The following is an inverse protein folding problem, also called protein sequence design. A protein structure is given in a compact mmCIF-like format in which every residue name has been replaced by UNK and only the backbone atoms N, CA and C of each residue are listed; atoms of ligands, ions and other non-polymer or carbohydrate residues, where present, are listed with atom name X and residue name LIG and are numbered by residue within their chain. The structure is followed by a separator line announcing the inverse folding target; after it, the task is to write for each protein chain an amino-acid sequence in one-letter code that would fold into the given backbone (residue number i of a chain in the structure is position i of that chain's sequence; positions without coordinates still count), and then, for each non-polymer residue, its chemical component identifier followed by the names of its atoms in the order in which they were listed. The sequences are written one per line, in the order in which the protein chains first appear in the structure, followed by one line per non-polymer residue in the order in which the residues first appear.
data_IF_052037623558
#
_entry.id   IF_052037623558
#
_cell.length_a   1.000
_cell.length_b   1.000
_cell.length_c   1.000
_cell.angle_alpha   90.00
_cell.angle_beta   90.00
_cell.angle_gamma   90.00
#
_symmetry.space_group_name_H-M   'P 1'
#
loop_
_entity.id
_entity.type
_entity.pdbx_description
1 polymer ?
#
# COMPACT_ATOMS: atom_id res chain seq x y z
N UNK A 1 18.94 -21.06 -0.25
CA UNK A 1 17.88 -21.37 -0.02
C UNK A 1 16.81 -20.46 -0.66
N UNK A 2 16.29 -21.19 -1.71
CA UNK A 2 14.99 -20.10 -2.59
C UNK A 2 14.22 -19.47 -1.64
N UNK A 3 14.26 -18.28 -0.62
CA UNK A 3 13.25 -17.87 0.16
C UNK A 3 11.84 -17.86 -0.59
N UNK A 4 10.99 -18.05 -0.56
CA UNK A 4 9.45 -18.83 -1.22
C UNK A 4 9.13 -16.77 -1.38
N UNK A 5 9.73 -16.39 -3.04
CA UNK A 5 9.49 -15.65 -3.36
C UNK A 5 8.21 -15.08 -3.70
N UNK A 6 7.24 -16.11 -4.18
CA UNK A 6 6.07 -16.12 -4.67
C UNK A 6 5.21 -15.60 -3.35
N UNK A 7 5.43 -15.93 -2.44
CA UNK A 7 4.83 -15.89 -1.03
C UNK A 7 5.55 -14.35 -0.73
N UNK A 8 6.68 -13.99 -0.67
CA UNK A 8 6.60 -12.63 -0.29
C UNK A 8 6.94 -11.95 -1.35
N UNK A 9 6.36 -11.84 -2.72
CA UNK A 9 5.55 -11.03 -3.76
C UNK A 9 4.69 -10.57 -3.15
N UNK A 10 3.63 -11.95 -2.56
CA UNK A 10 2.12 -11.75 -2.15
C UNK A 10 1.85 -11.02 -0.66
N UNK A 11 3.08 -11.20 -0.02
CA UNK A 11 3.07 -10.39 1.52
C UNK A 11 3.45 -8.94 0.98
N UNK A 12 4.46 -8.68 0.35
CA UNK A 12 4.92 -7.14 -0.15
C UNK A 12 4.96 -6.66 -1.41
N UNK A 13 3.57 -6.35 -1.41
CA UNK A 13 3.28 -5.83 -2.86
C UNK A 13 3.47 -4.77 -3.36
N UNK A 14 3.80 -3.51 -2.53
CA UNK A 14 4.37 -2.31 -2.39
C UNK A 14 5.77 -2.62 -2.53
N UNK A 15 6.29 -3.04 -2.95
CA UNK A 15 7.85 -3.19 -2.76
C UNK A 15 8.44 -4.22 -4.40
N UNK A 16 9.29 -3.59 -4.89
CA UNK A 16 9.80 -3.97 -5.88
C UNK A 16 11.88 -3.68 -6.23
N UNK A 17 12.74 -4.34 -6.76
CA UNK A 17 13.94 -4.76 -7.16
C UNK A 17 14.32 -4.70 -5.84
N UNK A 18 15.72 -3.85 -5.55
CA UNK A 18 16.71 -3.89 -4.55
C UNK A 18 15.75 -3.45 -3.26
N UNK A 19 14.36 -2.73 -3.08
CA UNK A 19 14.08 -2.39 -1.89
C UNK A 19 12.99 -4.10 -1.49
N UNK A 20 12.54 -4.66 -2.36
CA UNK A 20 11.81 -5.96 -1.71
C UNK A 20 13.08 -7.03 -1.33
N UNK A 21 14.10 -7.04 -1.98
CA UNK A 21 15.04 -7.91 -1.49
C UNK A 21 15.47 -7.67 -0.13
N UNK A 22 15.76 -5.95 0.00
CA UNK A 22 16.22 -5.68 1.60
C UNK A 22 14.85 -5.60 2.54
N UNK A 23 13.66 -5.54 2.04
CA UNK A 23 12.43 -5.92 2.87
C UNK A 23 12.39 -7.39 3.52
N UNK A 24 12.80 -8.56 2.62
CA UNK A 24 12.63 -9.62 2.75
C UNK A 24 14.03 -10.12 3.54
N UNK A 25 15.36 -9.64 3.25
CA UNK A 25 16.28 -10.04 4.61
C UNK A 25 16.04 -9.69 5.81
N UNK A 26 15.35 -8.49 6.04
CA UNK A 26 15.27 -7.87 7.29
C UNK A 26 14.39 -8.66 8.36
N UNK A 27 13.19 -9.43 7.34
CA UNK A 27 11.87 -9.18 7.89
C UNK A 27 12.20 -10.79 8.35
N UNK A 28 12.68 -12.17 7.36
CA UNK A 28 13.67 -13.08 7.59
C UNK A 28 14.49 -12.92 8.67
N UNK A 29 15.49 -11.84 9.15
CA UNK A 29 15.94 -11.39 10.34
C UNK A 29 15.87 -11.85 11.31
N UNK A 30 14.38 -11.09 11.26
CA UNK A 30 13.73 -10.79 12.37
C UNK A 30 12.98 -12.07 12.80
N UNK A 31 12.93 -12.81 12.29
CA UNK A 31 12.16 -14.23 12.35
C UNK A 31 10.13 -14.05 11.27
N UNK A 32 9.97 -13.16 10.52
CA UNK A 32 8.83 -12.91 10.56
C UNK A 32 8.85 -13.66 8.74
N UNK A 33 7.93 -14.23 9.34
CA UNK A 33 8.14 -15.28 7.64
C UNK A 33 6.69 -14.56 6.76
N UNK A 34 6.26 -14.96 5.74
CA UNK A 34 5.31 -14.16 4.39
C UNK A 34 3.60 -14.40 5.03
N UNK A 35 3.30 -15.31 5.41
CA UNK A 35 1.83 -14.98 6.06
C UNK A 35 2.18 -14.49 7.21
N UNK A 36 2.96 -14.53 7.67
CA UNK A 36 2.90 -13.68 9.18
C UNK A 36 2.72 -11.68 8.19
N UNK A 37 3.84 -11.36 7.94
CA UNK A 37 3.65 -10.18 7.34
C UNK A 37 2.30 -9.94 6.38
N UNK A 38 2.36 -10.92 5.63
CA UNK A 38 0.54 -10.66 5.19
C UNK A 38 -0.68 -10.53 5.94
N UNK A 39 -0.80 -11.53 7.16
CA UNK A 39 -1.90 -11.52 7.69
C UNK A 39 -1.99 -10.18 8.64
N UNK A 40 -0.35 -9.32 9.27
CA UNK A 40 -0.26 -8.19 9.72
C UNK A 40 -0.45 -6.91 8.48
N UNK A 41 -0.39 -6.79 7.36
CA UNK A 41 -0.21 -5.94 6.28
C UNK A 41 -1.95 -6.09 5.90
N UNK A 42 -2.45 -7.33 5.67
CA UNK A 42 -4.02 -7.17 5.40
C UNK A 42 -5.24 -6.69 6.62
N UNK A 43 -4.82 -7.38 8.10
CA UNK A 43 -5.60 -6.16 8.85
C UNK A 43 -5.16 -5.07 9.41
N UNK A 44 -4.00 -4.70 8.49
CA UNK A 44 -3.50 -2.99 8.74
C UNK A 44 -3.12 -2.90 10.47
N UNK A 45 -2.42 -3.92 10.93
CA UNK A 45 -2.47 -4.08 12.05
C UNK A 45 -2.96 -4.17 13.38
N UNK A 46 -4.25 -4.07 13.09
CA UNK A 46 -5.51 -4.44 13.81
C UNK A 46 -5.29 -5.39 15.02
N UNK A 47 -5.00 -6.70 14.42
CA UNK A 47 -4.47 -8.21 15.44
C UNK A 47 -3.55 -7.47 16.59
N UNK A 48 -2.78 -7.07 15.94
CA UNK A 48 -0.99 -6.24 16.95
C UNK A 48 -2.26 -5.34 18.08
N UNK A 49 -3.20 -4.19 17.87
CA UNK A 49 -3.78 -2.81 18.77
C UNK A 49 -4.68 -3.66 19.13
N UNK A 50 -5.36 -5.26 18.97
CA UNK A 50 -6.48 -5.57 20.06
C UNK A 50 -5.97 -6.94 20.90
N UNK A 51 -4.98 -7.46 20.03
CA UNK A 51 -4.53 -8.93 20.93
C UNK A 51 -3.19 -8.46 21.93
N UNK A 52 -3.09 -9.61 22.71
CA UNK A 52 -1.71 -9.99 23.01
C UNK A 52 -0.81 -10.51 21.68
N UNK A 53 0.79 -10.00 21.99
CA UNK A 53 1.18 -10.28 21.11
C UNK A 53 2.01 -11.76 21.11
N UNK A 54 1.96 -12.66 20.71
CA UNK A 54 2.61 -13.93 21.16
C UNK A 54 3.47 -14.23 20.50
N UNK A 55 4.47 -15.47 19.97
CA UNK A 55 4.89 -16.16 19.53
C UNK A 55 6.39 -14.82 19.23
N UNK A 56 6.23 -15.17 17.84
CA UNK A 56 7.55 -14.45 16.73
C UNK A 56 7.17 -12.62 16.95
N UNK A 57 6.24 -12.23 17.11
CA UNK A 57 5.82 -10.75 17.17
C UNK A 57 5.75 -10.39 18.96
N UNK A 58 6.17 -11.82 19.86
CA UNK A 58 6.04 -11.31 21.19
C UNK A 58 7.25 -10.49 21.05
N UNK A 59 8.74 -10.71 20.40
CA UNK A 59 9.44 -10.12 20.42
C UNK A 59 9.69 -8.46 19.66
N UNK A 60 10.11 -7.55 20.16
CA UNK A 60 10.26 -6.41 20.01
C UNK A 60 10.86 -5.85 18.52
N UNK A 61 11.75 -6.64 18.19
CA UNK A 61 12.46 -6.13 17.20
C UNK A 61 11.66 -6.71 15.95
N UNK A 62 11.14 -7.69 15.92
CA UNK A 62 10.13 -8.54 15.05
C UNK A 62 9.09 -7.42 14.74
N UNK A 63 8.40 -6.99 15.51
CA UNK A 63 7.10 -6.00 15.97
C UNK A 63 7.66 -4.76 15.11
N UNK A 64 8.96 -4.24 15.73
CA UNK A 64 9.00 -2.97 14.91
C UNK A 64 9.44 -2.77 13.34
N UNK A 65 10.63 -4.08 12.77
CA UNK A 65 10.38 -4.65 11.08
C UNK A 65 9.15 -4.57 10.42
N UNK A 66 8.04 -5.18 11.22
CA UNK A 66 6.99 -5.89 10.30
C UNK A 66 5.95 -4.49 10.16
N UNK A 67 5.77 -3.27 11.52
CA UNK A 67 5.32 -2.56 11.71
C UNK A 67 6.14 -1.27 10.80
N UNK A 68 7.46 -1.51 10.26
CA UNK A 68 7.88 -0.52 9.51
C UNK A 68 7.60 -0.70 7.98
N UNK A 69 6.93 -1.94 7.45
CA UNK A 69 6.78 -2.39 6.43
C UNK A 69 4.93 -2.37 6.37
N UNK A 70 4.31 -2.23 7.44
CA UNK A 70 2.83 -1.71 6.91
C UNK A 70 3.06 -0.36 6.88
N UNK A 71 3.43 0.54 7.73
CA UNK A 71 3.77 2.03 7.67
C UNK A 71 3.97 2.48 6.12
N UNK A 72 5.23 1.45 5.38
CA UNK A 72 5.34 1.57 4.09
C UNK A 72 4.30 1.40 2.96
N UNK A 73 3.60 0.10 3.56
CA UNK A 73 2.43 -0.47 2.39
C UNK A 73 1.40 0.43 2.42
N UNK A 74 1.32 1.28 3.82
CA UNK A 74 0.01 2.30 4.21
C UNK A 74 0.61 3.47 3.11
N UNK A 75 1.76 4.04 3.11
CA UNK A 75 2.10 4.78 2.90
C UNK A 75 2.41 4.78 0.87
N UNK A 76 2.49 3.48 0.56
CA UNK A 76 2.30 3.27 -0.75
C UNK A 76 0.49 2.90 -1.33
N UNK A 77 -0.28 2.44 -0.83
CA UNK A 77 -1.66 2.48 -0.73
C UNK A 77 -1.73 4.15 -0.75
N UNK A 78 -1.79 5.28 0.09
CA UNK A 78 -1.96 6.45 0.28
C UNK A 78 -1.78 7.24 -1.62
N UNK A 79 -0.48 7.03 -1.42
CA UNK A 79 -0.16 7.46 -2.98
C UNK A 79 -0.83 7.24 -4.03
N UNK A 80 -1.16 5.97 -4.14
CA UNK A 80 -1.82 5.30 -5.34
C UNK A 80 -3.40 5.57 -5.61
N UNK A 81 -3.75 5.86 -3.90
CA UNK A 81 -5.56 6.49 -3.93
C UNK A 81 -5.49 8.05 -4.58
N UNK A 82 -4.80 8.89 -4.19
CA UNK A 82 -4.55 9.39 -4.54
C UNK A 82 -4.07 10.08 -5.97
N UNK A 83 -3.43 9.08 -6.96
CA UNK A 83 -2.93 9.05 -8.50
C UNK A 83 -4.95 8.59 -9.08
N UNK A 84 -5.03 7.82 -8.41
CA UNK A 84 -6.32 6.92 -8.96
C UNK A 84 -7.18 7.88 -8.60
N UNK A 85 -7.41 9.02 -7.76
CA UNK A 85 -8.50 10.14 -7.65
C UNK A 85 -8.24 11.72 -8.27
N UNK A 86 -7.02 11.41 -8.82
CA UNK A 86 -6.36 12.69 -9.73
C UNK A 86 -6.95 11.89 -11.23
N UNK A 87 -6.42 10.64 -11.96
CA UNK A 87 -7.28 10.90 -12.61
C UNK A 87 -8.88 10.68 -13.16
N UNK A 88 -9.53 10.02 -11.81
CA UNK A 88 -11.36 10.35 -11.95
C UNK A 88 -11.47 11.46 -11.95
N UNK A 89 -10.50 12.21 -11.20
CA UNK A 89 -11.05 13.62 -11.61
C UNK A 89 -11.05 14.78 -13.23
N UNK A 90 -9.46 14.11 -13.50
CA UNK A 90 -9.51 14.81 -14.97
C UNK A 90 -10.32 14.20 -16.05
N UNK A 91 -10.83 12.85 -15.59
CA UNK A 91 -12.10 12.65 -16.91
C UNK A 91 -13.14 13.07 -16.46
N UNK A 92 -13.53 13.15 -15.16
CA UNK A 92 -14.68 14.22 -14.86
C UNK A 92 -14.35 15.42 -15.28
N UNK A 93 -13.48 16.13 -15.36
CA UNK A 93 -13.29 17.30 -15.51
C UNK A 93 -13.49 17.81 -17.42
N UNK A 94 -13.38 16.40 -17.45
CA UNK A 94 -13.40 16.65 -19.85
C UNK A 94 -15.09 16.88 -19.80
N UNK A 95 -15.84 16.30 -18.88
CA UNK A 95 -17.49 16.63 -19.15
C UNK A 95 -18.16 17.15 -18.28
N UNK A 96 -17.93 17.98 -17.47
CA UNK A 96 -18.36 18.83 -16.00
C UNK A 96 -17.58 19.79 -15.62
N UNK A 97 -17.78 21.19 -15.29
CA UNK A 97 -17.46 22.38 -14.79
C UNK A 97 -16.42 21.70 -13.32
N UNK A 98 -15.44 22.35 -13.10
CA UNK A 98 -14.80 22.07 -11.71
C UNK A 98 -15.84 22.73 -10.87
N UNK A 99 -16.50 23.64 -10.80
CA UNK A 99 -17.54 24.09 -9.53
C UNK A 99 -19.16 23.13 -9.57
N UNK A 100 -19.00 22.38 -10.80
CA UNK A 100 -20.09 20.90 -10.30
C UNK A 100 -19.75 20.03 -9.31
N UNK A 101 -18.68 19.64 -10.05
CA UNK A 101 -17.64 18.71 -9.86
C UNK A 101 -17.54 18.57 -7.85
N UNK A 102 -16.84 19.71 -7.93
CA UNK A 102 -16.47 20.67 -6.30
C UNK A 102 -17.77 20.29 -5.59
N UNK A 103 -19.25 21.52 -5.87
CA UNK A 103 -20.38 20.60 -5.58
C UNK A 103 -20.86 19.29 -4.95
N UNK A 104 -20.75 18.25 -6.36
CA UNK A 104 -20.70 16.88 -6.07
C UNK A 104 -19.67 16.45 -4.63
N UNK A 105 -18.91 16.58 -4.65
CA UNK A 105 -18.14 16.17 -3.87
C UNK A 105 -17.83 16.74 -2.38
N UNK A 106 -18.88 17.75 -1.97
CA UNK A 106 -18.64 18.42 -1.07
C UNK A 106 -17.90 19.36 -0.73
N UNK A 107 -16.37 19.65 -1.89
CA UNK A 107 -15.45 20.13 -1.43
C UNK A 107 -15.21 21.52 -1.91
N UNK A 108 -14.54 23.03 -1.97
CA UNK A 108 -13.94 23.88 -2.68
C UNK A 108 -13.52 23.59 -4.14
N UNK A 109 -14.15 24.50 -4.63
CA UNK A 109 -13.24 24.43 -6.81
C UNK A 109 -11.46 24.59 -6.38
N UNK A 110 -11.08 25.07 -5.31
CA UNK A 110 -9.74 25.18 -4.92
C UNK A 110 -9.21 24.09 -4.78
N UNK A 111 -9.80 23.19 -4.06
CA UNK A 111 -9.65 21.54 -3.52
C UNK A 111 -9.46 20.62 -5.24
N UNK A 112 -10.19 21.08 -5.61
CA UNK A 112 -9.96 19.71 -7.17
C UNK A 112 -9.03 20.52 -8.26
N UNK A 113 -9.08 21.90 -7.95
CA UNK A 113 -7.83 22.50 -8.71
C UNK A 113 -6.56 21.98 -8.25
N UNK A 114 -5.95 21.69 -7.24
CA UNK A 114 -5.22 21.58 -6.19
C UNK A 114 -4.70 20.16 -6.26
N UNK A 115 -5.87 19.41 -6.82
CA UNK A 115 -5.70 17.70 -6.77
C UNK A 115 -4.98 17.65 -8.65
N UNK A 116 -6.08 18.25 -9.31
CA UNK A 116 -5.42 18.16 -10.35
C UNK A 116 -4.43 19.05 -11.10
N UNK A 117 -3.77 19.96 -10.27
CA UNK A 117 -2.41 20.11 -10.67
C UNK A 117 -1.58 19.41 -9.72
N UNK A 118 -1.18 18.71 -8.79
CA UNK A 118 -0.34 17.98 -8.37
C UNK A 118 0.13 16.86 -9.80
N UNK A 119 1.59 16.74 -10.34
CA UNK A 119 2.10 16.04 -10.70
C UNK A 119 2.67 14.45 -9.75
N UNK A 120 1.72 13.25 -10.81
CA UNK A 120 1.90 12.29 -10.14
C UNK A 120 3.39 11.70 -10.07
N UNK A 121 3.70 10.98 -8.93
CA UNK A 121 5.01 10.36 -9.05
C UNK A 121 5.06 9.11 -10.05
N UNK A 122 6.27 8.70 -11.41
CA UNK A 122 5.75 7.69 -12.20
C UNK A 122 5.64 6.30 -11.48
N UNK A 123 6.04 6.12 -10.30
CA UNK A 123 6.55 5.29 -9.35
C UNK A 123 5.09 4.39 -8.89
N UNK A 124 4.34 5.30 -8.35
CA UNK A 124 2.74 5.22 -7.76
C UNK A 124 2.21 4.24 -8.80
N UNK A 125 2.27 4.32 -9.93
CA UNK A 125 1.06 3.53 -11.22
C UNK A 125 1.23 2.34 -11.01
N UNK A 126 2.64 1.57 -10.41
CA UNK A 126 2.33 -0.02 -10.39
C UNK A 126 1.61 -0.78 -9.34
N UNK A 127 0.61 -1.60 -10.06
CA UNK A 127 -0.66 -2.16 -8.96
C UNK A 127 0.08 -2.99 -7.84
N UNK A 128 -0.38 -3.00 -6.95
CA UNK A 128 0.12 -4.03 -5.89
C UNK A 128 -0.33 -5.32 -6.10
N UNK A 129 -1.81 -5.50 -6.44
CA UNK A 129 -1.85 -7.09 -6.36
C UNK A 129 -1.45 -7.13 -8.45
N UNK A 130 -1.01 -8.01 -8.46
CA UNK A 130 -1.01 -8.93 -9.56
C UNK A 130 -1.87 -9.64 -9.36
N UNK A 131 -2.99 -9.24 -9.85
CA UNK A 131 -4.39 -10.54 -10.18
C UNK A 131 -4.05 -11.17 -11.46
N UNK A 132 -3.54 -12.57 -10.52
CA UNK A 132 -3.05 -13.25 -11.83
C UNK A 132 -4.87 -13.55 -11.89
N UNK A 133 -4.87 -13.05 -13.29
CA UNK A 133 -6.44 -13.68 -14.15
C UNK A 133 -6.32 -15.77 -13.70
N UNK A 134 -7.18 -16.43 -12.50
CA UNK A 134 -7.45 -17.39 -12.92
C UNK A 134 -7.95 -18.14 -14.39
N UNK A 135 -7.38 -18.35 -15.45
CA UNK A 135 -7.37 -18.94 -16.20
C UNK A 135 -8.57 -19.45 -16.26
N UNK A 136 -9.68 -19.60 -16.41
CA UNK A 136 -11.21 -20.17 -16.99
C UNK A 136 -10.75 -21.41 -18.19
#
# INVERSE_FOLDING_TARGET
MPHDEAAWRAALPHRSGDAFTAAVVRLEAAGVTPSLAESVLGDLGEGLWTGSVDGVLGDAAARAVVLGELAAFLAAAVERTAHLRRTALEELATVRSLSDIARQLGVSPQAVHKTLRVRPDPAASRPLLAFAPEDS
#
